data_IF_725085807244
#
_entry.id   IF_725085807244
#
_cell.length_a   1.000
_cell.length_b   1.000
_cell.length_c   1.000
_cell.angle_alpha   90.00
_cell.angle_beta   90.00
_cell.angle_gamma   90.00
#
_symmetry.space_group_name_H-M   'P 1'
#
loop_
_entity.id
_entity.type
_entity.pdbx_description
1 polymer ?
#
# COMPACT_ATOMS: atom_id res chain seq x y z
N UNK A 1 9.59 -2.84 -4.88
CA UNK A 1 9.19 -1.52 -4.39
C UNK A 1 9.40 -1.94 -2.58
N UNK A 2 10.02 -1.07 -1.93
CA UNK A 2 10.07 -1.18 -0.76
C UNK A 2 8.95 0.35 -0.05
N UNK A 3 7.86 -0.14 0.61
CA UNK A 3 7.13 0.66 1.35
C UNK A 3 7.09 0.55 3.02
N UNK A 4 7.43 1.57 3.88
CA UNK A 4 7.25 2.02 5.47
C UNK A 4 6.11 2.61 5.30
N UNK A 5 5.15 2.08 5.78
CA UNK A 5 3.80 2.57 6.55
C UNK A 5 3.63 2.32 8.21
N UNK A 6 3.28 4.02 8.79
CA UNK A 6 3.23 3.92 10.03
C UNK A 6 1.90 5.44 9.97
N UNK A 7 1.72 5.77 11.20
CA UNK A 7 0.78 6.65 11.98
C UNK A 7 1.05 7.32 13.04
N UNK A 8 0.85 8.62 13.12
CA UNK A 8 1.39 9.64 14.71
C UNK A 8 0.97 8.28 15.99
N UNK A 9 0.08 6.90 15.62
CA UNK A 9 0.26 6.56 16.94
C UNK A 9 0.51 4.67 16.79
N UNK A 10 1.53 4.85 16.01
CA UNK A 10 1.93 3.40 15.49
C UNK A 10 2.76 3.00 17.03
N UNK A 11 3.43 4.05 17.49
CA UNK A 11 4.14 3.43 18.96
C UNK A 11 3.85 4.21 20.27
N UNK A 12 2.51 4.06 20.06
CA UNK A 12 1.75 4.41 21.38
C UNK A 12 1.31 6.65 21.00
N UNK A 13 0.44 6.51 21.85
CA UNK A 13 -0.17 8.28 21.49
C UNK A 13 0.96 9.10 22.01
N UNK A 14 1.36 8.80 23.01
CA UNK A 14 2.86 9.82 23.22
C UNK A 14 3.64 9.91 22.40
N UNK A 15 4.19 8.71 22.13
CA UNK A 15 5.11 8.21 21.34
C UNK A 15 6.21 10.16 20.77
N UNK A 16 5.24 10.68 19.94
CA UNK A 16 5.59 11.53 18.80
C UNK A 16 5.71 12.58 18.94
N UNK A 17 4.82 12.90 21.07
CA UNK A 17 4.68 14.14 21.55
C UNK A 17 5.53 14.17 22.46
N UNK A 18 6.54 13.33 22.97
CA UNK A 18 7.85 13.97 23.33
C UNK A 18 8.71 15.27 22.99
N UNK A 19 9.61 15.67 23.68
CA UNK A 19 10.11 17.08 23.13
C UNK A 19 11.37 16.84 22.40
N UNK A 20 11.90 15.46 22.29
CA UNK A 20 13.26 15.18 20.91
C UNK A 20 12.08 14.85 20.01
N UNK A 21 11.29 14.84 19.66
CA UNK A 21 10.23 14.75 18.43
C UNK A 21 9.34 15.79 17.54
N UNK A 22 9.84 16.95 18.19
CA UNK A 22 8.77 17.84 18.05
C UNK A 22 8.84 18.53 16.33
N UNK A 23 9.66 17.97 15.96
CA UNK A 23 10.29 18.37 14.31
C UNK A 23 9.45 17.20 13.29
N UNK A 24 9.24 15.74 14.24
CA UNK A 24 8.45 14.58 13.48
C UNK A 24 7.05 15.23 12.72
N UNK A 25 6.18 16.06 13.75
CA UNK A 25 4.86 17.29 13.04
C UNK A 25 5.37 17.80 11.73
N UNK A 26 6.49 18.29 11.38
CA UNK A 26 6.56 18.57 10.16
C UNK A 26 6.52 17.78 8.72
N UNK A 27 7.17 16.41 9.19
CA UNK A 27 6.90 15.53 8.46
C UNK A 27 5.45 15.36 7.94
N UNK A 28 4.38 15.00 9.56
CA UNK A 28 3.07 14.71 9.08
C UNK A 28 2.55 16.07 8.06
N UNK A 29 2.77 17.15 8.15
CA UNK A 29 2.18 18.09 7.40
C UNK A 29 2.82 18.01 6.06
N UNK A 30 3.61 17.96 5.51
CA UNK A 30 4.49 17.71 4.53
C UNK A 30 4.22 16.67 3.55
N UNK A 31 3.75 15.36 4.52
CA UNK A 31 2.75 14.55 4.06
C UNK A 31 1.56 14.65 3.76
N UNK A 32 1.13 15.35 4.00
CA UNK A 32 -0.46 15.62 3.57
C UNK A 32 -1.04 16.47 2.22
N UNK A 33 0.70 16.66 1.52
CA UNK A 33 0.58 16.70 0.02
C UNK A 33 0.81 16.22 -0.65
N UNK A 34 1.49 14.95 -0.05
CA UNK A 34 2.79 14.33 -0.94
C UNK A 34 3.86 14.39 -0.75
N UNK A 35 5.60 13.91 -0.65
CA UNK A 35 6.22 14.92 -0.65
C UNK A 35 7.25 13.92 -1.10
N UNK A 36 8.06 14.75 -2.47
CA UNK A 36 9.20 14.07 -3.19
C UNK A 36 10.66 14.21 -3.06
N UNK A 37 11.14 13.16 -2.36
CA UNK A 37 12.83 13.95 -1.93
C UNK A 37 13.82 14.96 -2.86
N UNK A 38 14.17 15.79 -2.66
CA UNK A 38 15.11 16.82 -3.68
C UNK A 38 16.28 16.39 -3.25
N UNK A 39 16.53 16.50 -1.97
CA UNK A 39 17.93 15.57 -2.00
C UNK A 39 18.13 14.30 -0.44
N UNK A 40 19.32 14.12 -0.30
CA UNK A 40 19.54 12.91 0.49
C UNK A 40 19.12 11.80 0.19
N UNK A 41 18.34 11.57 -1.17
CA UNK A 41 18.28 10.22 -1.65
C UNK A 41 19.00 8.85 -1.64
N UNK A 42 20.11 9.48 -1.78
CA UNK A 42 20.59 7.87 -1.45
C UNK A 42 21.14 7.61 0.04
N UNK A 43 21.19 8.50 1.01
CA UNK A 43 21.28 8.46 2.16
C UNK A 43 19.85 7.63 2.79
N UNK A 44 18.89 7.99 2.56
CA UNK A 44 17.52 7.64 2.66
C UNK A 44 17.63 6.39 1.88
N UNK A 45 17.49 5.76 0.36
CA UNK A 45 17.72 5.10 -0.22
C UNK A 45 18.45 3.65 0.90
N UNK A 46 20.27 3.99 1.31
CA UNK A 46 20.55 2.96 2.19
C UNK A 46 20.34 2.76 3.37
N UNK A 47 19.31 3.50 3.85
CA UNK A 47 18.86 3.13 4.77
C UNK A 47 17.66 2.32 4.80
N UNK A 48 16.90 2.59 3.94
CA UNK A 48 15.94 1.44 3.37
C UNK A 48 16.02 0.11 2.95
N UNK A 49 17.23 0.47 2.42
CA UNK A 49 17.70 -1.06 2.11
C UNK A 49 18.39 -2.09 3.13
N UNK A 50 18.85 -0.98 3.88
CA UNK A 50 19.50 -1.65 5.05
C UNK A 50 18.17 -2.51 6.41
N UNK A 51 17.27 -1.17 6.41
CA UNK A 51 15.59 -2.11 7.25
C UNK A 51 15.84 -3.55 6.66
N UNK A 52 15.48 -3.86 5.58
CA UNK A 52 15.45 -5.30 5.25
C UNK A 52 15.97 -6.12 5.22
N UNK A 53 17.13 -6.32 6.29
CA UNK A 53 18.23 -6.92 6.47
C UNK A 53 17.84 -6.97 8.34
N UNK A 54 17.66 -6.27 8.34
CA UNK A 54 17.84 -5.65 9.79
C UNK A 54 17.07 -6.17 11.32
N UNK A 55 17.08 -6.44 12.18
CA UNK A 55 15.85 -7.44 13.36
C UNK A 55 15.76 -6.29 13.80
N UNK A 56 14.54 -6.24 15.00
CA UNK A 56 13.85 -5.75 15.61
C UNK A 56 14.14 -4.30 16.04
N UNK A 57 15.10 -4.38 17.13
CA UNK A 57 15.79 -2.90 18.13
C UNK A 57 16.46 -2.08 16.77
N UNK A 58 17.52 -2.60 15.79
CA UNK A 58 17.93 -1.96 14.73
C UNK A 58 17.15 -1.58 13.42
N UNK A 59 15.93 -2.20 13.30
CA UNK A 59 14.92 -1.88 12.72
C UNK A 59 14.51 -0.47 12.95
N UNK A 60 13.99 -0.51 13.99
CA UNK A 60 13.45 0.88 15.22
C UNK A 60 14.26 2.13 14.39
N UNK A 61 15.53 1.78 15.01
CA UNK A 61 16.55 2.68 14.87
C UNK A 61 17.19 3.27 13.46
N UNK A 62 16.69 2.59 12.41
CA UNK A 62 16.66 2.85 10.98
C UNK A 62 15.57 3.22 10.83
N UNK A 63 14.45 3.07 11.00
CA UNK A 63 13.41 4.11 10.83
C UNK A 63 13.53 5.65 11.57
N UNK A 64 13.89 5.79 12.86
CA UNK A 64 14.08 6.86 13.18
C UNK A 64 15.20 7.44 12.40
N UNK A 65 16.31 7.27 11.88
CA UNK A 65 17.13 7.74 11.02
C UNK A 65 17.26 8.11 9.38
N UNK A 66 15.62 7.39 9.45
CA UNK A 66 14.87 7.34 8.15
C UNK A 66 14.32 8.52 8.04
N UNK A 67 13.46 8.44 9.06
CA UNK A 67 12.74 10.18 9.46
C UNK A 67 13.69 11.30 9.88
N UNK A 68 14.98 11.03 10.78
CA UNK A 68 15.90 12.08 10.39
C UNK A 68 16.02 12.78 9.08
N UNK A 69 17.17 11.98 8.60
CA UNK A 69 17.12 12.12 6.75
C UNK A 69 15.82 12.70 6.33
N UNK A 70 15.04 12.43 6.07
CA UNK A 70 13.65 13.09 5.55
C UNK A 70 13.84 14.40 6.26
N UNK A 71 13.72 14.30 7.63
CA UNK A 71 13.33 16.16 7.97
C UNK A 71 14.65 16.86 7.37
N UNK A 72 15.53 16.44 7.14
CA UNK A 72 16.97 17.54 7.09
C UNK A 72 16.99 18.02 5.60
N UNK A 73 16.24 16.99 5.14
CA UNK A 73 16.07 16.44 3.56
C UNK A 73 15.43 18.02 2.82
N UNK A 74 15.68 18.53 0.91
CA UNK A 74 14.97 19.51 0.69
C UNK A 74 13.57 18.63 -0.05
N UNK A 75 12.56 19.13 0.01
CA UNK A 75 11.05 18.25 -0.27
C UNK A 75 10.36 19.31 -1.50
N UNK A 76 9.80 18.52 -2.88
CA UNK A 76 8.67 19.39 -2.66
C UNK A 76 7.65 18.49 -2.88
N UNK A 77 6.69 19.55 -2.83
CA UNK A 77 5.08 18.72 -3.21
C UNK A 77 4.82 17.69 -4.17
N UNK A 78 4.29 17.16 -3.86
CA UNK A 78 3.98 16.11 -4.94
C UNK A 78 2.84 17.14 -5.72
N UNK A 79 1.59 17.21 -4.69
CA UNK A 79 0.05 17.84 -5.11
C UNK A 79 -0.02 19.34 -4.76
N UNK A 80 -0.20 20.13 -5.79
CA UNK A 80 -0.36 21.90 -4.92
C UNK A 80 -1.86 22.36 -4.32
N UNK A 81 -2.46 20.77 -4.75
CA UNK A 81 -3.89 21.01 -3.48
C UNK A 81 -4.01 20.26 -2.63
N UNK A 82 -3.71 20.71 -1.13
CA UNK A 82 -4.35 20.47 -0.39
C UNK A 82 -5.57 19.75 -0.37
N UNK A 83 -5.59 18.19 -0.17
CA UNK A 83 -6.91 17.73 -0.08
C UNK A 83 -7.21 17.77 1.56
N UNK A 84 -7.31 19.09 2.51
CA UNK A 84 -7.79 19.31 3.32
C UNK A 84 -9.84 19.08 3.77
N UNK A 85 -9.65 17.63 3.29
CA UNK A 85 -10.83 17.43 4.20
C UNK A 85 -9.71 16.25 5.63
N UNK A 86 -10.00 16.75 6.41
CA UNK A 86 -9.90 16.19 7.82
C UNK A 86 -10.48 14.54 7.42
N UNK A 87 -10.17 13.53 7.34
CA UNK A 87 -10.54 12.17 7.51
C UNK A 87 -11.40 12.32 9.00
N UNK A 88 -12.70 12.64 9.03
CA UNK A 88 -13.36 12.49 9.91
C UNK A 88 -13.02 10.76 10.11
N UNK A 89 -12.50 10.60 11.49
CA UNK A 89 -13.07 8.86 12.01
C UNK A 89 -13.81 8.13 11.50
N UNK A 90 -14.76 8.63 10.67
CA UNK A 90 -15.72 7.43 10.15
C UNK A 90 -15.48 7.05 8.66
N UNK A 91 -14.53 8.32 7.39
CA UNK A 91 -14.25 7.67 6.47
C UNK A 91 -12.65 6.89 7.12
N UNK A 92 -11.97 7.11 7.51
CA UNK A 92 -10.64 6.38 7.62
C UNK A 92 -11.14 5.09 8.13
N UNK A 93 -12.11 4.76 8.94
CA UNK A 93 -13.00 3.75 9.65
C UNK A 93 -13.55 2.95 8.19
N UNK A 94 -14.15 3.66 7.52
CA UNK A 94 -14.48 3.18 5.92
C UNK A 94 -13.98 2.50 5.08
N UNK A 95 -12.61 3.19 5.11
CA UNK A 95 -11.69 2.88 4.13
C UNK A 95 -11.10 1.62 4.60
N UNK A 96 -10.82 1.94 5.94
CA UNK A 96 -9.81 0.60 7.13
C UNK A 96 -11.16 -1.06 6.64
N UNK A 97 -12.31 -0.90 6.31
CA UNK A 97 -13.21 -1.70 6.38
C UNK A 97 -13.29 -2.39 5.24
N UNK A 98 -13.22 -1.62 4.23
CA UNK A 98 -13.06 -1.79 2.76
C UNK A 98 -11.57 -2.93 3.00
N UNK A 99 -10.62 -2.31 2.80
CA UNK A 99 -9.29 -2.91 2.85
C UNK A 99 -9.19 -4.57 3.75
N UNK A 100 -9.49 -4.41 4.68
CA UNK A 100 -9.43 -5.68 5.45
C UNK A 100 -10.86 -6.44 4.79
N UNK A 101 -11.65 -6.29 4.61
CA UNK A 101 -12.99 -7.09 4.01
C UNK A 101 -12.16 -7.36 2.25
N UNK A 102 -11.52 -6.59 1.68
CA UNK A 102 -10.61 -7.14 0.68
C UNK A 102 -9.75 -8.45 1.11
N UNK A 103 -9.03 -7.93 1.97
CA UNK A 103 -7.74 -9.08 2.33
C UNK A 103 -8.22 -10.07 2.64
N UNK A 104 -9.14 -10.12 3.30
CA UNK A 104 -9.82 -11.64 3.32
C UNK A 104 -10.43 -12.16 2.39
N UNK A 105 -11.21 -11.94 1.96
CA UNK A 105 -12.25 -11.86 0.52
C UNK A 105 -11.79 -11.54 -0.62
N UNK A 106 -10.14 -11.41 -1.05
CA UNK A 106 -9.93 -11.41 -2.14
C UNK A 106 -9.91 -12.57 -3.03
N UNK A 107 -9.77 -14.02 -3.30
CA UNK A 107 -9.49 -15.21 -3.80
C UNK A 107 -11.43 -15.30 -4.05
N UNK A 108 -12.27 -14.79 -2.87
CA UNK A 108 -13.81 -14.97 -3.72
C UNK A 108 -14.40 -14.10 -4.55
N UNK A 109 -15.64 -14.17 -5.33
CA UNK A 109 -16.23 -13.72 -6.13
C UNK A 109 -16.35 -12.37 -5.04
N UNK A 110 -16.00 -10.64 -5.27
CA UNK A 110 -16.63 -9.68 -4.97
C UNK A 110 -17.51 -8.94 -5.87
N UNK A 111 -18.77 -8.35 -5.58
CA UNK A 111 -19.56 -7.58 -6.15
C UNK A 111 -19.62 -6.16 -5.70
N UNK A 112 -19.80 -5.29 -6.95
CA UNK A 112 -19.69 -3.82 -6.73
C UNK A 112 -20.91 -3.61 -5.38
N UNK A 113 -21.72 -4.34 -5.40
CA UNK A 113 -22.98 -3.81 -4.18
C UNK A 113 -22.19 -4.36 -3.12
N UNK A 114 -21.91 -5.75 -2.66
CA UNK A 114 -21.30 -5.95 -1.44
C UNK A 114 -20.48 -5.07 -0.76
N UNK A 115 -19.58 -5.03 -1.72
CA UNK A 115 -18.21 -4.09 -1.11
C UNK A 115 -18.49 -2.23 -1.05
N UNK A 116 -19.64 -1.90 -1.63
CA UNK A 116 -20.43 -0.63 -1.75
C UNK A 116 -20.86 -0.72 -0.26
N UNK A 117 -21.68 -2.29 0.07
CA UNK A 117 -22.18 -2.16 1.71
C UNK A 117 -21.37 -1.99 2.96
N UNK A 118 -20.23 -2.71 2.66
CA UNK A 118 -19.17 -2.99 3.49
C UNK A 118 -18.90 -1.25 4.00
N UNK A 119 -18.76 -0.29 3.60
CA UNK A 119 -18.62 1.26 3.50
C UNK A 119 -20.27 1.97 3.65
N UNK A 120 -21.01 1.07 4.03
CA UNK A 120 -22.29 1.87 3.91
C UNK A 120 -22.65 2.75 2.78
N UNK A 121 -22.12 2.59 1.74
CA UNK A 121 -22.62 3.16 0.95
C UNK A 121 -23.37 2.87 -0.57
N UNK A 122 -24.00 3.77 -1.25
CA UNK A 122 -24.42 3.29 -2.20
C UNK A 122 -23.26 2.88 -3.81
N UNK A 123 -23.62 2.08 -4.47
CA UNK A 123 -22.60 1.80 -5.10
C UNK A 123 -21.95 2.74 -6.55
N UNK A 124 -22.64 3.54 -6.52
CA UNK A 124 -22.31 4.82 -7.26
C UNK A 124 -21.18 6.04 -6.35
N UNK A 125 -21.72 6.04 -5.28
CA UNK A 125 -21.12 6.89 -4.05
C UNK A 125 -19.43 6.40 -3.89
N UNK A 126 -19.81 4.67 -3.64
CA UNK A 126 -18.54 3.66 -3.42
C UNK A 126 -17.30 4.17 -4.53
N UNK A 127 -18.35 4.31 -6.03
CA UNK A 127 -16.99 4.04 -6.86
C UNK A 127 -16.30 5.46 -7.10
N UNK A 128 -17.35 6.36 -6.76
CA UNK A 128 -16.34 7.75 -6.67
C UNK A 128 -15.21 7.84 -5.33
N UNK A 129 -16.11 7.76 -4.69
CA UNK A 129 -14.94 7.64 -3.00
C UNK A 129 -14.03 6.91 -3.23
N UNK A 130 -13.88 5.64 -3.51
CA UNK A 130 -12.71 4.79 -3.54
C UNK A 130 -11.68 5.18 -4.71
N UNK A 131 -12.38 5.98 -5.73
CA UNK A 131 -11.68 6.32 -7.13
C UNK A 131 -10.77 7.30 -6.64
N UNK A 132 -11.27 8.49 -5.70
CA UNK A 132 -11.16 9.94 -5.82
C UNK A 132 -10.04 9.45 -4.10
N UNK A 133 -9.97 8.81 -3.76
CA UNK A 133 -8.69 8.22 -2.53
C UNK A 133 -7.77 7.53 -2.94
N UNK A 134 -7.83 6.56 -3.66
CA UNK A 134 -6.66 5.80 -4.45
C UNK A 134 -6.11 6.07 -6.11
N UNK A 135 -6.70 6.95 -6.54
CA UNK A 135 -6.46 7.02 -7.65
C UNK A 135 -6.91 6.02 -8.77
N UNK A 136 -7.67 4.70 -8.55
CA UNK A 136 -7.68 3.77 -9.32
C UNK A 136 -9.42 3.34 -9.10
N UNK A 137 -9.95 2.64 -9.53
CA UNK A 137 -11.10 1.95 -9.75
C UNK A 137 -10.63 0.82 -8.17
N UNK A 138 -11.58 0.21 -7.71
CA UNK A 138 -11.57 -0.76 -6.69
C UNK A 138 -11.37 -2.05 -7.44
N UNK A 139 -12.07 -2.32 -8.36
CA UNK A 139 -11.91 -3.53 -9.40
C UNK A 139 -10.23 -3.86 -9.80
N UNK A 140 -10.03 -2.18 -10.24
CA UNK A 140 -8.29 -2.71 -10.82
C UNK A 140 -7.81 -2.88 -9.52
N UNK A 141 -7.84 -2.02 -8.11
CA UNK A 141 -7.02 -2.90 -6.51
C UNK A 141 -7.35 -4.18 -6.81
N UNK A 142 -8.20 -4.91 -6.88
CA UNK A 142 -8.52 -6.24 -6.15
C UNK A 142 -8.10 -6.76 -7.05
N UNK A 143 -7.38 -6.79 -8.39
CA UNK A 143 -6.71 -7.32 -9.66
C UNK A 143 -5.20 -7.41 -8.62
N UNK A 144 -4.70 -6.17 -8.28
CA UNK A 144 -3.62 -6.00 -8.02
C UNK A 144 -3.05 -6.80 -6.72
N UNK A 145 -4.44 -6.70 -5.88
CA UNK A 145 -3.88 -7.63 -4.56
C UNK A 145 -3.83 -9.11 -4.83
N UNK A 146 -4.91 -9.58 -5.49
CA UNK A 146 -4.92 -11.10 -6.08
C UNK A 146 -3.84 -11.57 -7.13
N UNK A 147 -3.39 -10.12 -8.01
CA UNK A 147 -1.78 -10.91 -8.40
C UNK A 147 -0.63 -10.49 -7.56
N UNK A 148 -0.72 -9.96 -6.70
CA UNK A 148 0.35 -10.36 -5.33
C UNK A 148 0.32 -10.98 -4.63
N UNK A 149 -1.14 -11.31 -4.55
CA UNK A 149 -0.96 -13.00 -4.00
C UNK A 149 -0.26 -14.20 -4.97
N UNK A 150 -0.42 -14.13 -6.05
CA UNK A 150 0.03 -14.94 -7.73
C UNK A 150 1.56 -15.09 -7.28
N UNK A 151 1.98 -13.66 -7.05
CA UNK A 151 3.24 -13.83 -6.82
C UNK A 151 3.98 -14.54 -5.80
N UNK A 152 3.29 -14.31 -4.68
CA UNK A 152 3.79 -14.88 -3.28
C UNK A 152 3.36 -17.01 -3.21
N UNK A 153 2.47 -16.79 -4.05
CA UNK A 153 2.18 -18.45 -4.34
C UNK A 153 3.12 -18.95 -5.36
N UNK A 154 4.04 -18.02 -6.91
CA UNK A 154 4.78 -18.67 -8.42
C UNK A 154 6.48 -19.17 -7.25
N UNK A 155 6.30 -18.77 -6.08
CA UNK A 155 7.72 -19.18 -5.32
C UNK A 155 7.79 -20.29 -5.27
N UNK A 156 6.75 -21.17 -4.65
CA UNK A 156 6.53 -22.45 -5.12
C UNK A 156 6.47 -22.83 -6.26
N UNK A 157 7.81 -23.78 -6.91
CA UNK A 157 7.84 -24.05 -8.18
C UNK A 157 6.73 -25.26 -8.31
N UNK A 158 6.37 -25.76 -7.03
CA UNK A 158 5.33 -27.47 -7.16
C UNK A 158 4.30 -27.18 -7.61
N UNK A 159 3.52 -25.84 -7.35
CA UNK A 159 2.05 -25.13 -7.69
C UNK A 159 2.26 -25.17 -9.14
N UNK A 160 1.11 -25.83 -9.85
CA UNK A 160 0.45 -25.56 -11.16
C UNK A 160 0.04 -24.09 -11.04
N UNK A 161 0.31 -23.23 -12.39
CA UNK A 161 0.01 -22.00 -12.49
C UNK A 161 -1.56 -21.64 -12.61
N UNK A 162 -2.16 -22.88 -13.11
CA UNK A 162 -3.80 -23.21 -13.18
C UNK A 162 -3.81 -22.84 -11.75
N UNK A 163 -3.77 -23.61 -10.96
CA UNK A 163 -4.60 -24.08 -9.52
C UNK A 163 -3.69 -22.37 -8.74
N UNK A 164 -2.56 -21.99 -9.20
CA UNK A 164 -2.39 -20.71 -8.75
C UNK A 164 -2.94 -19.53 -8.93
N UNK A 165 -3.80 -19.66 -10.43
CA UNK A 165 -4.93 -18.86 -10.71
C UNK A 165 -5.75 -18.83 -9.79
N UNK A 166 -6.63 -20.20 -9.64
CA UNK A 166 -8.03 -20.20 -9.00
C UNK A 166 -7.97 -19.44 -7.46
N UNK A 167 -6.70 -20.06 -6.87
CA UNK A 167 -6.03 -19.41 -5.29
C UNK A 167 -6.05 -18.11 -5.42
N UNK A 168 -5.94 -17.47 -6.53
CA UNK A 168 -5.61 -15.78 -6.41
C UNK A 168 -7.29 -15.57 -6.74
N UNK A 169 -8.44 -15.96 -6.75
CA UNK A 169 -9.43 -15.85 -7.27
C UNK A 169 -9.90 -15.45 -8.44
N UNK A 170 -9.10 -15.60 -10.05
CA UNK A 170 -9.36 -15.68 -11.05
C UNK A 170 -9.70 -16.85 -11.25
N UNK A 171 -11.25 -16.63 -11.87
CA UNK A 171 -12.24 -17.35 -13.00
C UNK A 171 -11.73 -18.32 -14.01
N UNK A 172 -10.78 -17.76 -14.86
CA UNK A 172 -10.11 -18.58 -15.50
C UNK A 172 -8.88 -18.37 -16.05
N UNK A 173 -7.68 -19.33 -16.51
CA UNK A 173 -6.64 -18.65 -16.70
C UNK A 173 -6.01 -17.63 -17.64
N UNK A 174 -7.06 -17.47 -18.52
CA UNK A 174 -6.36 -16.70 -19.68
C UNK A 174 -6.61 -15.15 -19.11
N UNK A 175 -7.19 -15.43 -18.43
CA UNK A 175 -7.92 -13.45 -17.85
C UNK A 175 -6.81 -13.49 -16.77
N UNK A 176 -6.34 -14.51 -15.57
CA UNK A 176 -5.05 -14.29 -14.94
C UNK A 176 -4.25 -13.86 -15.70
N UNK A 177 -3.48 -14.61 -17.01
CA UNK A 177 -2.32 -14.73 -17.49
C UNK A 177 -2.32 -13.40 -18.19
N UNK A 178 -3.31 -12.43 -18.90
CA UNK A 178 -3.44 -10.96 -19.25
C UNK A 178 -3.60 -10.25 -18.34
N UNK A 179 -3.99 -10.34 -17.21
CA UNK A 179 -4.17 -9.18 -16.33
C UNK A 179 -2.61 -9.77 -15.22
N UNK A 180 -2.25 -10.55 -14.99
CA UNK A 180 -0.60 -10.50 -14.32
C UNK A 180 0.29 -10.19 -15.48
N UNK A 181 0.31 -10.19 -16.96
CA UNK A 181 1.18 -9.60 -17.71
C UNK A 181 1.08 -7.54 -17.96
N UNK A 182 -0.40 -7.71 -17.68
CA UNK A 182 -0.71 -5.99 -17.35
C UNK A 182 0.43 -5.29 -16.00
N UNK A 183 -0.17 -6.42 -14.77
CA UNK A 183 0.22 -5.46 -14.08
C UNK A 183 1.64 -5.92 -13.72
N UNK A 184 2.39 -6.73 -13.78
CA UNK A 184 4.20 -7.03 -13.80
C UNK A 184 4.89 -6.67 -15.10
N UNK A 185 4.16 -6.62 -16.10
CA UNK A 185 5.01 -6.70 -17.33
C UNK A 185 5.35 -7.87 -17.80
N UNK A 186 5.48 -8.95 -17.66
CA UNK A 186 6.05 -10.13 -17.83
C UNK A 186 4.65 -11.26 -17.41
N UNK A 187 4.75 -12.47 -18.21
CA UNK A 187 3.85 -13.00 -18.07
C UNK A 187 4.00 -14.75 -16.37
N UNK A 188 2.99 -14.91 -16.21
CA UNK A 188 3.40 -16.32 -14.55
C UNK A 188 4.34 -16.67 -14.91
N UNK A 189 4.60 -17.40 -16.14
CA UNK A 189 5.68 -18.57 -16.34
C UNK A 189 6.76 -17.79 -16.09
N UNK A 190 6.84 -16.27 -16.74
CA UNK A 190 8.76 -16.38 -16.99
C UNK A 190 8.54 -15.62 -15.76
N UNK A 191 7.85 -14.96 -14.50
CA UNK A 191 7.89 -14.58 -13.51
C UNK A 191 8.55 -15.19 -12.56
N UNK A 192 7.86 -16.51 -12.26
CA UNK A 192 8.60 -17.81 -11.78
C UNK A 192 9.97 -18.19 -12.27
N UNK A 193 10.42 -18.12 -13.28
CA UNK A 193 11.89 -18.49 -13.58
C UNK A 193 12.91 -17.64 -12.62
N UNK A 194 12.30 -16.33 -12.48
CA UNK A 194 13.39 -15.56 -12.14
C UNK A 194 13.44 -15.18 -10.52
N UNK A 195 12.53 -16.02 -9.96
CA UNK A 195 11.83 -15.82 -8.65
C UNK A 195 12.27 -16.58 -8.08
#
# INVERSE_FOLDING_TARGET
MLTLFFTKTAFGDDFFKLGDFKEVDKLFNISANGAKLASHKREVLDLFLALKEASNLDRFVLFLKIISQILKAKTSPLSTFIYQKPYSDNEGKRMSAVMDYTMINFSSTIDLKTIAGVSNMSPNAFCRYFKQRTNKTYFQFLIEVRIENACRLLKNKDTLIAEISEKSGFKNSSNFNRKFKEVKGITPSAYRAVS
#
